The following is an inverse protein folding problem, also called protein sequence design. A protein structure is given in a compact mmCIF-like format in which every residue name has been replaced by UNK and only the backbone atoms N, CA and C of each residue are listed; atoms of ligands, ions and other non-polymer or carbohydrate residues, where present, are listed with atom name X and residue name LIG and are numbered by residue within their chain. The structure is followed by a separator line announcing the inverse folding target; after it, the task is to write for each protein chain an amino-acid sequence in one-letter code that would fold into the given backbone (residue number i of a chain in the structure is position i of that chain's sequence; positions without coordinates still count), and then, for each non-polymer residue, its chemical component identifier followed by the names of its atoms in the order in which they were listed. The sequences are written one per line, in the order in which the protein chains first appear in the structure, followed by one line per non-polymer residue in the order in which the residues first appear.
data_IF_497464013433
#
_entry.id   IF_497464013433
#
_cell.length_a   1.000
_cell.length_b   1.000
_cell.length_c   1.000
_cell.angle_alpha   90.00
_cell.angle_beta   90.00
_cell.angle_gamma   90.00
#
_symmetry.space_group_name_H-M   'P 1'
#
loop_
_entity.id
_entity.type
_entity.pdbx_description
1 polymer ?
#
# COMPACT_ATOMS: atom_id res chain seq x y z
N UNK A 1 8.11 -24.61 1.54
CA UNK A 1 7.20 -23.90 2.13
C UNK A 1 8.12 -22.33 2.32
N UNK A 2 6.86 -21.28 2.34
CA UNK A 2 7.72 -19.96 2.74
C UNK A 2 8.67 -20.01 3.51
N UNK A 3 9.65 -19.14 3.59
CA UNK A 3 10.67 -19.01 4.69
C UNK A 3 10.27 -18.30 5.73
N UNK A 4 9.44 -16.65 4.90
CA UNK A 4 8.75 -15.40 5.53
C UNK A 4 6.98 -15.79 5.22
N UNK A 5 6.57 -15.18 6.65
CA UNK A 5 4.80 -14.90 6.33
C UNK A 5 4.51 -13.71 7.24
N UNK A 6 3.84 -13.30 6.44
CA UNK A 6 3.26 -12.05 7.19
C UNK A 6 2.07 -12.43 7.61
N UNK A 7 1.95 -12.26 8.63
CA UNK A 7 0.65 -12.15 9.73
C UNK A 7 0.25 -11.21 10.31
N UNK A 8 0.57 -9.97 10.28
CA UNK A 8 -0.64 -8.74 10.89
C UNK A 8 0.01 -7.34 9.59
N UNK A 9 -0.95 -6.87 9.31
CA UNK A 9 -0.30 -5.23 8.08
C UNK A 9 -1.46 -4.44 9.19
N UNK A 10 -1.48 -3.87 9.88
CA UNK A 10 -2.16 -2.67 10.37
C UNK A 10 -2.14 -1.65 10.20
N UNK A 11 -3.08 -0.94 9.43
CA UNK A 11 -3.02 0.18 8.69
C UNK A 11 -3.56 1.91 9.72
N UNK A 12 -2.70 2.29 10.24
CA UNK A 12 -2.89 3.72 11.09
C UNK A 12 -3.20 4.98 9.97
N UNK A 13 -3.57 5.14 10.98
CA UNK A 13 -4.18 6.67 10.54
C UNK A 13 -5.27 6.83 9.30
N UNK A 14 -6.29 6.14 9.72
CA UNK A 14 -7.06 6.08 8.35
C UNK A 14 -8.68 6.04 9.27
N UNK A 15 -9.55 6.92 8.38
CA UNK A 15 -9.46 7.64 7.11
C UNK A 15 -8.75 8.85 7.21
N UNK A 16 -7.57 9.30 5.93
CA UNK A 16 -7.03 10.20 6.22
C UNK A 16 -6.90 11.23 5.20
N UNK A 17 -6.36 12.89 5.55
CA UNK A 17 -6.09 13.43 4.03
C UNK A 17 -5.72 12.73 2.78
N UNK A 18 -6.11 12.94 1.62
CA UNK A 18 -5.36 12.52 0.48
C UNK A 18 -3.78 12.56 0.54
N UNK A 19 -3.26 13.46 1.07
CA UNK A 19 -2.15 14.02 0.87
C UNK A 19 -1.08 13.53 2.16
N UNK A 20 -1.89 12.89 3.47
CA UNK A 20 -1.33 12.55 4.55
C UNK A 20 -0.56 11.24 3.88
N UNK A 21 0.65 11.30 4.25
CA UNK A 21 1.49 9.82 4.62
C UNK A 21 0.75 8.55 4.73
N UNK A 22 0.88 7.59 4.32
CA UNK A 22 0.01 6.23 4.77
C UNK A 22 1.37 5.63 5.33
N UNK A 23 0.76 4.88 6.53
CA UNK A 23 1.16 4.39 7.36
C UNK A 23 1.01 3.03 8.06
N UNK A 24 1.60 1.82 8.14
CA UNK A 24 1.58 0.43 8.23
C UNK A 24 2.25 0.03 9.12
N UNK A 25 1.68 -0.83 10.00
CA UNK A 25 2.47 -1.52 11.02
C UNK A 25 2.36 -3.10 10.50
N UNK A 26 4.16 -3.84 9.74
CA UNK A 26 4.01 -5.07 9.70
C UNK A 26 4.50 -5.89 10.58
N UNK A 27 3.38 -6.80 10.61
CA UNK A 27 4.44 -7.83 11.47
C UNK A 27 4.50 -9.11 10.62
N UNK A 28 5.50 -10.36 10.68
CA UNK A 28 5.68 -11.19 9.86
C UNK A 28 6.57 -11.70 10.37
N UNK A 29 6.47 -13.23 10.42
CA UNK A 29 7.17 -14.46 11.03
C UNK A 29 8.42 -15.08 10.06
N UNK A 30 9.41 -15.30 10.73
CA UNK A 30 10.78 -15.72 9.92
C UNK A 30 10.83 -16.97 10.16
N UNK A 31 10.78 -18.24 9.66
CA UNK A 31 11.22 -19.44 10.49
C UNK A 31 13.04 -19.88 10.42
N UNK A 32 13.55 -19.04 9.79
CA UNK A 32 15.14 -19.65 9.58
C UNK A 32 15.99 -17.81 9.12
N UNK A 33 16.70 -17.66 9.78
CA UNK A 33 17.29 -16.44 9.68
C UNK A 33 17.78 -16.24 8.05
N UNK A 34 17.54 -14.97 7.64
CA UNK A 34 17.83 -14.65 6.90
C UNK A 34 19.06 -13.64 6.58
N UNK A 35 20.53 -13.80 5.81
CA UNK A 35 21.00 -13.12 5.63
C UNK A 35 21.38 -11.97 5.17
N UNK A 36 20.43 -12.24 3.79
CA UNK A 36 19.91 -10.84 3.08
C UNK A 36 18.50 -10.52 3.44
N UNK A 37 18.54 -9.05 2.59
CA UNK A 37 17.36 -8.30 2.83
C UNK A 37 16.21 -8.67 2.67
N UNK A 38 14.90 -8.34 3.37
CA UNK A 38 13.87 -8.07 2.44
C UNK A 38 13.60 -7.24 2.03
N UNK A 39 13.32 -6.78 0.18
CA UNK A 39 13.19 -5.67 -0.14
C UNK A 39 11.27 -5.56 -0.20
N UNK A 40 10.70 -4.09 0.97
CA UNK A 40 9.61 -3.87 0.79
C UNK A 40 9.23 -2.96 -0.09
N UNK A 41 7.87 -2.80 -0.87
CA UNK A 41 7.58 -1.68 -1.52
C UNK A 41 6.27 -1.79 -1.04
N UNK A 42 5.23 -0.10 -1.52
CA UNK A 42 4.11 0.09 -1.52
C UNK A 42 4.10 0.81 -3.12
N UNK A 43 3.15 0.23 -3.45
CA UNK A 43 2.30 0.73 -4.56
C UNK A 43 0.85 1.66 -4.72
N UNK A 44 1.01 2.26 -5.20
CA UNK A 44 -0.46 3.19 -5.31
C UNK A 44 -0.75 2.81 -6.58
N UNK A 45 -2.14 2.15 -6.98
CA UNK A 45 -2.60 2.00 -8.62
C UNK A 45 -3.29 3.22 -8.69
N UNK A 46 -2.31 4.04 -10.00
CA UNK A 46 -2.96 5.17 -10.63
C UNK A 46 -4.94 5.32 -11.26
N UNK A 47 -4.52 4.14 -11.94
CA UNK A 47 -5.42 3.53 -13.22
C UNK A 47 -5.67 1.84 -13.10
N UNK A 48 -7.26 2.16 -12.82
CA UNK A 48 -7.38 0.70 -12.84
C UNK A 48 -7.49 0.09 -14.54
N UNK A 49 -7.23 0.56 -15.58
CA UNK A 49 -7.17 0.54 -16.76
C UNK A 49 -5.88 0.43 -17.08
N UNK A 50 -4.68 0.83 -16.48
CA UNK A 50 -2.92 0.77 -16.81
C UNK A 50 -2.10 1.04 -16.06
N UNK A 51 -1.14 0.20 -15.78
CA UNK A 51 -0.10 0.13 -15.05
C UNK A 51 0.94 1.20 -15.29
N UNK A 52 0.54 1.85 -16.06
CA UNK A 52 1.57 3.01 -16.67
C UNK A 52 1.50 4.24 -15.47
N UNK A 53 0.27 4.34 -14.84
CA UNK A 53 0.26 5.11 -13.82
C UNK A 53 0.03 4.61 -12.22
N UNK A 54 0.76 3.46 -12.67
CA UNK A 54 1.07 2.69 -10.74
C UNK A 54 2.70 3.54 -10.22
N UNK A 55 2.08 3.72 -9.45
CA UNK A 55 3.51 4.49 -9.11
C UNK A 55 3.85 3.84 -6.80
N UNK A 56 5.30 3.93 -7.33
CA UNK A 56 5.79 3.12 -6.45
C UNK A 56 5.93 4.44 -5.50
N UNK A 57 5.58 4.36 -4.71
CA UNK A 57 5.35 5.41 -3.75
C UNK A 57 6.61 5.38 -2.65
N UNK A 58 7.09 4.19 -2.03
CA UNK A 58 8.95 3.97 -1.89
C UNK A 58 9.21 2.39 -1.56
N UNK A 59 10.53 2.00 -1.59
CA UNK A 59 11.02 1.16 -1.24
C UNK A 59 11.95 0.55 -0.45
N UNK A 60 11.58 0.04 0.33
CA UNK A 60 12.76 0.18 1.92
C UNK A 60 13.36 -1.63 1.91
N UNK A 61 14.79 -1.60 2.19
CA UNK A 61 15.24 -2.87 2.62
C UNK A 61 15.27 -3.61 4.05
N UNK A 62 14.91 -4.33 4.52
CA UNK A 62 14.62 -5.10 5.71
C UNK A 62 15.44 -6.11 6.10
N UNK A 63 16.67 -5.78 6.47
CA UNK A 63 17.70 -6.78 7.03
C UNK A 63 18.79 -6.49 7.69
N UNK A 64 19.42 -7.40 8.36
CA UNK A 64 19.47 -8.69 8.27
C UNK A 64 18.03 -9.27 8.97
N UNK A 65 17.28 -10.38 8.38
CA UNK A 65 16.17 -10.90 9.09
C UNK A 65 16.61 -11.84 10.17
N UNK A 66 16.29 -11.52 11.55
CA UNK A 66 16.18 -12.57 12.62
C UNK A 66 14.87 -13.93 12.52
N UNK A 67 15.38 -14.81 12.78
CA UNK A 67 14.23 -15.90 12.76
C UNK A 67 13.70 -15.45 14.17
N UNK A 68 11.89 -16.05 13.55
CA UNK A 68 10.78 -15.35 14.59
C UNK A 68 10.07 -14.19 14.32
N UNK A 69 9.22 -13.57 15.39
CA UNK A 69 8.51 -12.81 15.18
C UNK A 69 9.02 -11.30 14.54
N UNK A 70 9.08 -10.54 14.14
CA UNK A 70 9.69 -9.02 13.36
C UNK A 70 8.04 -8.42 13.22
N UNK A 71 8.66 -6.88 13.91
CA UNK A 71 7.70 -6.07 13.49
C UNK A 71 8.51 -4.78 13.42
N UNK A 72 7.94 -3.95 12.28
CA UNK A 72 8.44 -2.50 12.17
C UNK A 72 6.97 -1.73 11.46
N UNK A 73 7.55 -0.40 11.33
CA UNK A 73 6.34 0.84 11.05
C UNK A 73 6.94 0.99 9.34
N UNK A 74 6.12 1.08 8.58
CA UNK A 74 6.56 1.59 7.11
C UNK A 74 5.59 2.77 7.05
N UNK A 75 6.33 3.97 6.91
CA UNK A 75 5.80 5.40 6.43
C UNK A 75 6.21 5.45 4.82
N UNK A 76 5.31 5.59 3.88
CA UNK A 76 5.42 6.09 2.62
C UNK A 76 4.61 7.63 2.53
N UNK A 77 5.38 8.13 1.43
CA UNK A 77 4.82 9.76 0.90
C UNK A 77 3.25 9.03 0.81
N UNK A 78 2.39 10.28 0.43
CA UNK A 78 1.16 10.04 -0.55
C UNK A 78 1.10 10.08 -1.85
N UNK A 79 0.64 9.69 -3.05
CA UNK A 79 0.28 8.95 -4.42
C UNK A 79 0.68 10.58 -4.44
N UNK A 80 1.04 10.63 -6.02
CA UNK A 80 1.53 12.34 -6.61
C UNK A 80 -0.16 12.22 -7.63
N UNK A 81 -0.92 12.78 -7.23
CA UNK A 81 -1.93 13.60 -7.90
C UNK A 81 -1.87 14.14 -9.09
N UNK A 82 -0.60 14.13 -9.46
CA UNK A 82 -0.46 15.12 -11.41
C UNK A 82 -0.36 13.81 -11.96
N UNK A 83 -0.01 12.84 -11.57
CA UNK A 83 0.50 11.71 -12.48
C UNK A 83 -0.77 10.47 -12.26
N UNK A 84 -1.57 10.54 -11.84
CA UNK A 84 -3.57 9.94 -11.66
C UNK A 84 -4.02 10.48 -12.81
N UNK A 85 -4.91 10.04 -14.03
CA UNK A 85 -6.04 10.55 -14.59
C UNK A 85 -6.83 10.86 -13.83
N UNK A 86 -7.74 12.47 -14.52
CA UNK A 86 -8.16 13.04 -13.28
C UNK A 86 -9.86 12.57 -12.82
N UNK A 87 -10.52 11.92 -14.25
CA UNK A 87 -11.39 10.61 -13.93
C UNK A 87 -11.11 9.53 -12.90
N UNK A 88 -9.88 8.82 -12.59
CA UNK A 88 -10.04 7.73 -11.36
C UNK A 88 -9.24 8.41 -10.40
N UNK A 89 -9.04 9.82 -10.01
CA UNK A 89 -8.59 10.10 -8.67
C UNK A 89 -9.85 10.21 -7.29
N UNK A 90 -11.11 10.30 -7.86
CA UNK A 90 -12.45 9.96 -6.79
C UNK A 90 -12.78 8.56 -7.04
N UNK A 91 -13.70 8.01 -6.14
CA UNK A 91 -13.85 6.66 -6.40
C UNK A 91 -13.07 5.56 -5.57
N UNK A 92 -12.99 4.23 -6.07
CA UNK A 92 -12.56 3.29 -5.82
C UNK A 92 -10.72 2.96 -6.49
N UNK A 93 -10.24 2.80 -5.62
CA UNK A 93 -8.77 2.60 -6.24
C UNK A 93 -7.71 1.28 -4.96
N UNK A 94 -7.05 0.91 -5.23
CA UNK A 94 -5.98 -0.02 -4.67
C UNK A 94 -4.18 0.43 -4.41
N UNK A 95 -4.42 0.31 -3.36
CA UNK A 95 -2.99 -0.10 -2.66
C UNK A 95 -2.15 -1.57 -2.37
N UNK A 96 -1.27 -1.14 -2.74
CA UNK A 96 -0.54 -2.49 -2.81
C UNK A 96 0.87 -2.66 -2.13
N UNK A 97 1.26 -3.65 -0.96
CA UNK A 97 2.47 -3.63 -0.19
C UNK A 97 2.94 -5.12 -0.82
N UNK A 98 4.24 -4.93 -1.30
CA UNK A 98 4.83 -6.22 -2.01
C UNK A 98 6.22 -6.59 -1.14
N UNK A 99 6.52 -8.09 -0.97
CA UNK A 99 8.01 -8.08 0.04
C UNK A 99 8.24 -9.01 -1.61
N UNK A 100 9.64 -8.84 -1.43
CA UNK A 100 10.45 -9.25 -2.59
C UNK A 100 11.71 -9.73 -1.24
N UNK A 101 12.26 -10.98 -2.48
CA UNK A 101 13.51 -11.95 -1.82
C UNK A 101 14.31 -12.40 -2.69
N UNK A 102 15.53 -11.23 -3.06
CA UNK A 102 16.68 -11.35 -4.05
C UNK A 102 15.55 -11.30 -5.40
N UNK A 103 15.10 -10.09 -5.66
CA UNK A 103 14.39 -9.95 -6.48
C UNK A 103 12.86 -11.07 -7.21
N UNK A 104 12.89 -11.39 -6.05
CA UNK A 104 11.54 -12.65 -6.59
C UNK A 104 10.55 -11.91 -5.34
N UNK A 105 9.61 -11.78 -6.15
CA UNK A 105 8.10 -10.88 -5.21
C UNK A 105 7.70 -12.52 -4.87
N UNK A 106 7.47 -12.78 -3.44
CA UNK A 106 7.16 -13.50 -2.69
C UNK A 106 5.24 -13.49 -2.20
N UNK A 107 5.19 -12.20 -1.73
CA UNK A 107 3.70 -12.22 -1.18
C UNK A 107 3.50 -10.06 -1.77
N UNK A 108 2.30 -10.27 -2.64
CA UNK A 108 1.41 -9.06 -2.48
C UNK A 108 0.10 -9.47 -0.97
N UNK A 109 0.32 -8.01 -0.92
CA UNK A 109 -1.06 -7.33 -0.30
C UNK A 109 -1.98 -6.06 -0.30
N UNK A 110 -3.00 -6.39 -1.39
CA UNK A 110 -3.63 -5.31 -1.46
C UNK A 110 -4.87 -4.59 -0.79
N UNK A 111 -5.10 -3.55 -0.42
CA UNK A 111 -6.22 -3.03 -0.20
C UNK A 111 -7.32 -2.12 -1.23
N UNK A 112 -8.31 -2.11 -1.34
CA UNK A 112 -9.28 -1.03 -1.76
C UNK A 112 -9.08 0.21 -0.83
N UNK A 113 -8.96 1.64 -2.03
CA UNK A 113 -8.95 2.57 -1.07
C UNK A 113 -10.01 3.40 -1.55
N UNK A 114 -10.65 4.45 -0.91
CA UNK A 114 -12.04 5.32 -1.36
C UNK A 114 -11.63 6.56 -1.10
N UNK A 115 -11.56 7.26 -2.51
CA UNK A 115 -10.77 8.81 -2.50
C UNK A 115 -12.52 9.43 -2.46
N UNK A 116 -12.62 10.09 -1.81
CA UNK A 116 -14.53 10.84 -1.60
C UNK A 116 -13.93 12.12 -0.67
N UNK A 117 -14.72 13.43 -1.55
CA UNK A 117 -15.10 14.13 -0.37
C UNK A 117 -15.84 14.14 0.59
N UNK A 118 -15.71 14.36 1.65
CA UNK A 118 -16.58 14.54 2.35
C UNK A 118 -18.29 15.25 3.01
N UNK A 119 -18.17 16.54 2.28
CA UNK A 119 -19.02 17.16 2.05
C UNK A 119 -19.83 16.82 0.98
N UNK A 120 -21.02 16.55 1.93
CA UNK A 120 -22.33 15.89 1.18
C UNK A 120 -22.56 16.56 -0.62
N UNK A 121 -21.97 17.89 -0.56
CA UNK A 121 -22.92 19.00 -2.10
C UNK A 121 -21.67 18.70 -2.88
N UNK A 122 -20.36 18.14 -2.57
CA UNK A 122 -19.12 18.03 -3.32
C UNK A 122 -19.40 16.40 -3.87
N UNK A 123 -20.09 15.65 -2.89
CA UNK A 123 -20.34 14.26 -3.29
C UNK A 123 -21.03 14.07 -4.33
N UNK A 124 -22.14 14.88 -4.34
CA UNK A 124 -23.70 14.98 -4.97
C UNK A 124 -23.47 15.47 -6.44
N UNK A 125 -22.43 16.42 -6.39
CA UNK A 125 -21.97 17.50 -7.41
C UNK A 125 -20.42 17.96 -7.22
N UNK A 126 -19.64 16.78 -8.11
CA UNK A 126 -18.18 16.93 -8.15
C UNK A 126 -17.99 18.44 -8.67
N UNK A 127 -17.16 18.85 -8.28
CA UNK A 127 -16.18 20.20 -8.54
C UNK A 127 -15.34 20.07 -9.77
N UNK A 128 -15.40 20.51 -11.28
CA UNK A 128 -14.31 20.86 -12.05
C UNK A 128 -12.79 20.79 -11.57
N UNK A 129 -12.88 21.58 -10.95
CA UNK A 129 -11.61 21.58 -9.87
C UNK A 129 -11.35 20.66 -8.68
N UNK A 130 -10.21 19.93 -8.82
CA UNK A 130 -9.86 18.83 -7.51
C UNK A 130 -9.49 19.78 -6.80
N UNK A 131 -10.19 19.32 -5.58
CA UNK A 131 -9.80 20.02 -3.91
C UNK A 131 -8.87 19.59 -3.23
N UNK A 132 -7.79 19.28 -2.85
CA UNK A 132 -6.91 18.24 -2.42
C UNK A 132 -7.23 18.49 -0.74
N UNK A 133 -7.07 19.92 -0.25
CA UNK A 133 -7.52 19.92 1.25
C UNK A 133 -8.37 19.29 1.37
N UNK A 134 -9.62 19.08 0.89
CA UNK A 134 -11.23 18.28 0.89
C UNK A 134 -11.09 17.01 0.48
N UNK A 135 -10.37 16.62 -0.10
CA UNK A 135 -10.27 14.97 -0.75
C UNK A 135 -9.70 14.24 0.15
N UNK A 136 -10.35 12.66 1.31
CA UNK A 136 -9.93 11.93 1.79
C UNK A 136 -10.19 10.76 1.49
N UNK A 137 -8.78 10.15 1.60
CA UNK A 137 -8.84 8.17 1.75
C UNK A 137 -8.93 7.88 2.85
N UNK A 138 -9.98 6.56 2.33
CA UNK A 138 -10.49 5.71 3.36
C UNK A 138 -10.00 4.45 2.87
N UNK A 139 -8.76 3.54 3.28
CA UNK A 139 -8.35 2.22 3.31
C UNK A 139 -9.31 1.21 3.97
N UNK A 140 -9.87 0.48 3.35
CA UNK A 140 -10.70 -0.51 3.02
C UNK A 140 -9.91 -2.00 4.09
N UNK A 141 -9.24 -1.64 5.35
CA UNK A 141 -7.84 -2.44 5.92
C UNK A 141 -9.10 -3.73 6.50
N UNK A 142 -10.34 -3.86 6.49
CA UNK A 142 -10.53 -5.46 6.96
C UNK A 142 -10.67 -6.33 6.01
N UNK A 143 -10.58 -6.03 4.81
CA UNK A 143 -10.78 -6.88 3.49
C UNK A 143 -9.53 -6.69 2.57
N UNK A 144 -8.20 -7.00 3.13
CA UNK A 144 -6.79 -7.19 2.60
C UNK A 144 -7.00 -8.59 1.35
N UNK A 145 -6.46 -8.34 0.26
CA UNK A 145 -6.68 -9.30 -0.70
C UNK A 145 -4.93 -9.56 -0.83
N UNK A 146 -4.56 -11.04 -0.24
CA UNK A 146 -3.52 -11.74 -0.40
C UNK A 146 -3.32 -12.76 -1.03
N UNK A 147 -1.87 -12.55 -1.76
CA UNK A 147 -1.53 -13.18 -2.80
C UNK A 147 -0.05 -13.49 -2.38
N UNK A 148 0.35 -14.91 -2.56
CA UNK A 148 1.55 -15.68 -2.36
C UNK A 148 1.91 -16.64 -3.45
N UNK A 149 3.22 -16.17 -3.51
CA UNK A 149 3.68 -16.84 -4.92
C UNK A 149 5.09 -17.55 -4.62
N UNK A 150 5.30 -19.14 -4.70
CA UNK A 150 6.57 -20.04 -3.86
C UNK A 150 7.39 -19.19 -4.69
N UNK A 151 8.47 -18.61 -4.20
CA UNK A 151 10.13 -18.71 -4.53
C UNK A 151 10.41 -19.65 -4.16
N UNK A 152 12.28 -19.37 -4.48
CA UNK A 152 13.57 -20.30 -4.16
C UNK A 152 14.41 -18.93 -3.43
N UNK A 153 13.96 -19.46 -1.91
CA UNK A 153 14.76 -18.84 -0.38
C UNK A 153 16.25 -18.95 -0.64
#
# INVERSE_FOLDING_TARGET
MSIVNITDIKVLENPALFTTDFSFEITFECITELNEDLEWKVIYVGSPESEEYDQVLDSIMVGPVPAGINKFLFQVSPADHTKIPPHDILGVTVVIITCSFRNQEFVRVGYYVNNEYRDEEMRENPPEELHLDKLYKNILADKPRVTRVPIKW
#
